data_IF_318997407703
#
_entry.id   IF_318997407703
#
_cell.length_a   1.000
_cell.length_b   1.000
_cell.length_c   1.000
_cell.angle_alpha   90.00
_cell.angle_beta   90.00
_cell.angle_gamma   90.00
#
_symmetry.space_group_name_H-M   'P 1'
#
loop_
_entity.id
_entity.type
_entity.pdbx_description
1 polymer ?
#
# COMPACT_ATOMS: atom_id res chain seq x y z
N UNK A 1 22.10 -31.68 -11.18
CA UNK A 1 20.87 -31.74 -10.42
C UNK A 1 20.77 -30.36 -9.13
N UNK A 2 19.88 -29.37 -9.74
CA UNK A 2 19.17 -28.74 -8.76
C UNK A 2 19.61 -28.12 -7.57
N UNK A 3 20.73 -27.45 -6.69
CA UNK A 3 20.14 -26.71 -5.62
C UNK A 3 19.97 -24.78 -5.72
N UNK A 4 18.82 -24.88 -6.28
CA UNK A 4 18.76 -23.35 -5.40
C UNK A 4 18.85 -22.19 -5.95
N UNK A 5 18.30 -21.45 -6.64
CA UNK A 5 18.16 -20.31 -7.21
C UNK A 5 17.43 -19.27 -6.76
N UNK A 6 17.84 -19.23 -5.38
CA UNK A 6 17.32 -18.47 -3.90
C UNK A 6 18.46 -17.57 -3.87
N UNK A 7 19.72 -17.75 -4.27
CA UNK A 7 20.55 -16.67 -3.66
C UNK A 7 20.99 -15.56 -4.16
N UNK A 8 19.75 -15.33 -5.67
CA UNK A 8 19.62 -14.14 -6.73
C UNK A 8 19.42 -12.95 -5.80
N UNK A 9 18.37 -13.33 -5.44
CA UNK A 9 17.42 -11.84 -4.74
C UNK A 9 17.96 -11.06 -4.03
N UNK A 10 18.99 -11.25 -4.03
CA UNK A 10 19.92 -10.22 -2.67
C UNK A 10 20.44 -8.76 -3.06
N UNK A 11 20.38 -8.45 -4.13
CA UNK A 11 21.29 -7.36 -4.75
C UNK A 11 20.52 -5.86 -5.26
N UNK A 12 19.47 -5.74 -4.81
CA UNK A 12 18.72 -4.43 -4.96
C UNK A 12 17.43 -4.22 -4.55
N UNK A 13 17.20 -3.96 -2.62
CA UNK A 13 16.62 -4.54 -1.84
C UNK A 13 15.92 -3.49 -1.54
N UNK A 14 14.37 -3.61 -2.54
CA UNK A 14 13.40 -2.92 -1.67
C UNK A 14 13.00 -4.10 -0.63
N UNK A 15 12.96 -3.63 0.76
CA UNK A 15 12.40 -4.10 1.76
C UNK A 15 11.29 -3.81 2.03
N UNK A 16 10.37 -4.57 2.17
CA UNK A 16 8.92 -5.20 1.81
C UNK A 16 8.69 -4.14 3.33
N UNK A 17 9.05 -4.75 4.11
CA UNK A 17 9.15 -4.40 5.70
C UNK A 17 9.28 -2.84 5.82
N UNK A 18 10.50 -2.29 5.82
CA UNK A 18 10.50 -0.78 5.61
C UNK A 18 9.83 0.00 5.22
N UNK A 19 8.63 -0.56 3.68
CA UNK A 19 7.92 0.04 3.04
C UNK A 19 6.53 -0.19 3.72
N UNK A 20 6.14 -0.97 4.02
CA UNK A 20 5.04 -1.13 4.92
C UNK A 20 5.19 -0.14 5.99
N UNK A 21 6.05 -0.18 7.03
CA UNK A 21 6.25 1.16 7.88
C UNK A 21 6.01 2.34 7.68
N UNK A 22 6.87 2.59 6.49
CA UNK A 22 7.17 3.98 5.74
C UNK A 22 5.27 4.31 5.21
N UNK A 23 4.46 3.74 4.91
CA UNK A 23 3.16 3.59 4.46
C UNK A 23 2.70 4.55 5.25
N UNK A 24 2.79 3.57 6.76
CA UNK A 24 1.41 3.64 7.61
C UNK A 24 1.86 5.36 8.39
N UNK A 25 3.42 5.71 8.00
CA UNK A 25 3.81 6.85 8.79
C UNK A 25 3.63 8.51 8.06
N UNK A 26 3.27 7.90 6.85
CA UNK A 26 3.29 9.16 5.67
C UNK A 26 2.08 9.98 5.65
N UNK A 27 2.48 11.26 5.41
CA UNK A 27 1.38 12.17 5.26
C UNK A 27 1.03 12.04 3.58
N UNK A 28 -0.18 12.60 3.70
CA UNK A 28 -1.05 12.88 1.90
C UNK A 28 -0.36 13.64 1.46
N UNK A 29 0.74 14.39 1.72
CA UNK A 29 1.66 15.42 0.93
C UNK A 29 3.01 14.41 0.41
N UNK A 30 3.47 13.89 1.35
CA UNK A 30 4.80 12.66 1.42
C UNK A 30 3.86 11.42 0.17
N UNK A 31 3.02 10.73 0.03
CA UNK A 31 2.41 10.19 -0.43
C UNK A 31 2.23 10.36 -2.42
N UNK A 32 1.53 11.66 -2.35
CA UNK A 32 1.21 12.36 -3.12
C UNK A 32 3.06 12.73 -4.12
N UNK A 33 4.02 13.09 -3.24
CA UNK A 33 5.33 13.03 -4.18
C UNK A 33 6.04 11.87 -4.38
N UNK A 34 5.53 10.65 -3.62
CA UNK A 34 6.06 9.24 -3.98
C UNK A 34 5.35 9.07 -5.37
N UNK A 35 4.05 8.71 -5.08
CA UNK A 35 2.76 8.18 -6.46
C UNK A 35 3.46 8.96 -7.44
N UNK A 36 3.47 10.65 -7.68
CA UNK A 36 4.40 11.07 -8.96
C UNK A 36 5.67 10.59 -9.18
N UNK A 37 6.79 10.33 -8.16
CA UNK A 37 7.91 9.85 -8.49
C UNK A 37 7.97 8.50 -8.96
N UNK A 38 7.43 7.69 -8.67
CA UNK A 38 6.77 6.04 -8.81
C UNK A 38 5.95 5.51 -9.77
N UNK A 39 4.99 6.23 -10.40
CA UNK A 39 4.00 5.68 -11.21
C UNK A 39 5.02 5.44 -12.27
N UNK A 40 5.63 6.10 -13.13
CA UNK A 40 6.51 5.58 -14.41
C UNK A 40 7.73 3.82 -13.94
N UNK A 41 7.97 4.06 -12.63
CA UNK A 41 8.57 2.99 -12.68
C UNK A 41 7.96 1.71 -12.30
N UNK A 42 7.07 0.89 -13.13
CA UNK A 42 6.98 -0.61 -13.33
C UNK A 42 5.94 -0.90 -12.03
N UNK A 43 5.40 -1.67 -11.39
CA UNK A 43 5.44 -2.29 -10.06
C UNK A 43 5.10 -1.52 -8.90
N UNK A 44 6.47 -0.32 -8.63
CA UNK A 44 6.75 -0.21 -7.23
C UNK A 44 5.68 0.27 -7.25
N UNK A 45 4.49 0.96 -7.01
CA UNK A 45 3.20 1.59 -6.66
C UNK A 45 2.39 0.73 -6.13
N UNK A 46 2.31 -0.20 -6.75
CA UNK A 46 1.32 -1.90 -6.81
C UNK A 46 2.16 -2.56 -5.29
N UNK A 47 3.36 -3.13 -5.53
CA UNK A 47 4.30 -3.40 -4.65
C UNK A 47 4.11 -2.76 -2.95
N UNK A 48 4.09 -1.44 -3.70
CA UNK A 48 4.03 -0.33 -2.17
C UNK A 48 2.35 -0.85 -1.25
N UNK A 49 1.63 -0.52 -2.22
CA UNK A 49 0.05 -0.77 -1.77
C UNK A 49 -0.09 -2.42 -1.22
N UNK A 50 0.43 -3.71 -2.06
CA UNK A 50 0.10 -4.81 -1.48
C UNK A 50 0.75 -4.85 0.04
N UNK A 51 1.74 -4.36 0.10
CA UNK A 51 2.68 -4.31 1.29
C UNK A 51 1.69 -3.83 2.83
N UNK A 52 1.32 -2.31 2.46
CA UNK A 52 0.78 -1.43 3.03
C UNK A 52 -0.76 -2.18 3.38
N UNK A 53 -1.42 -3.25 2.77
CA UNK A 53 -3.07 -3.13 2.50
C UNK A 53 -3.08 -4.48 2.96
N UNK A 54 -2.10 -5.73 3.33
CA UNK A 54 -2.09 -6.97 3.34
C UNK A 54 -2.61 -7.76 2.42
N UNK A 55 -3.30 -7.17 1.38
CA UNK A 55 -4.40 -7.66 0.62
C UNK A 55 -5.41 -7.81 0.83
N UNK A 56 -6.20 -7.47 1.85
CA UNK A 56 -7.40 -7.39 2.73
C UNK A 56 -8.15 -6.34 2.47
N UNK A 57 -9.75 -6.29 1.94
CA UNK A 57 -10.72 -5.79 1.42
C UNK A 57 -10.77 -4.89 2.67
N UNK A 58 -10.38 -3.49 2.88
CA UNK A 58 -10.88 -2.27 3.85
C UNK A 58 -12.40 -1.24 3.51
N UNK A 59 -12.61 -1.86 2.24
CA UNK A 59 -13.61 -1.13 2.50
C UNK A 59 -14.90 -0.70 3.24
N UNK A 60 -14.90 -1.53 4.11
CA UNK A 60 -15.81 -1.43 5.48
C UNK A 60 -15.03 -0.45 6.37
N UNK A 61 -14.47 -0.55 6.50
CA UNK A 61 -13.74 0.79 7.57
C UNK A 61 -13.24 1.87 6.79
N UNK A 62 -12.77 2.03 5.27
CA UNK A 62 -12.76 3.11 4.88
C UNK A 62 -14.19 4.07 4.57
N UNK A 63 -15.02 3.23 4.63
CA UNK A 63 -17.12 3.81 4.55
C UNK A 63 -17.13 4.39 5.63
N UNK A 64 -16.43 4.22 7.39
CA UNK A 64 -16.53 4.32 8.78
C UNK A 64 -15.44 5.62 8.77
N UNK A 65 -14.37 5.36 8.29
CA UNK A 65 -13.38 6.31 8.20
C UNK A 65 -13.34 7.86 7.05
N UNK A 66 -13.98 8.22 6.62
CA UNK A 66 -14.87 9.28 5.32
C UNK A 66 -14.15 9.06 4.06
N UNK A 67 -13.81 8.37 4.09
CA UNK A 67 -13.19 7.74 2.36
C UNK A 67 -14.37 8.14 1.67
N UNK A 68 -14.34 9.01 0.63
CA UNK A 68 -15.32 9.36 -0.06
C UNK A 68 -15.88 8.13 -1.08
N UNK A 69 -16.51 8.13 -2.00
CA UNK A 69 -17.11 6.91 -2.42
C UNK A 69 -16.37 6.55 -3.61
N UNK A 70 -16.09 7.74 -4.69
CA UNK A 70 -14.74 7.88 -5.69
C UNK A 70 -13.67 7.37 -4.99
N UNK A 71 -12.97 7.30 -4.03
CA UNK A 71 -11.73 6.80 -3.06
C UNK A 71 -11.78 5.39 -2.77
N UNK A 72 -13.22 4.74 -2.90
CA UNK A 72 -13.45 3.28 -1.79
C UNK A 72 -12.62 1.97 -2.76
N UNK A 73 -11.90 2.50 -3.59
CA UNK A 73 -12.03 1.42 -4.92
C UNK A 73 -10.14 1.20 -4.35
N UNK A 74 -9.44 2.12 -3.76
CA UNK A 74 -8.17 2.31 -3.03
C UNK A 74 -8.28 1.41 -1.87
N UNK A 75 -9.37 1.38 -1.50
CA UNK A 75 -9.21 0.05 -0.05
C UNK A 75 -9.03 -1.39 -0.39
N UNK A 76 -10.15 -1.75 -1.87
CA UNK A 76 -10.08 -3.20 -1.90
C UNK A 76 -8.80 -3.65 -1.75
N UNK A 77 -7.56 -2.93 -2.28
CA UNK A 77 -6.14 -3.58 -2.19
C UNK A 77 -5.87 -4.67 -3.10
N UNK A 78 -7.10 -4.72 -3.88
CA UNK A 78 -7.20 -6.23 -5.02
C UNK A 78 -7.00 -5.85 -6.39
N UNK A 79 -7.35 -4.58 -7.15
CA UNK A 79 -6.78 -3.47 -8.10
C UNK A 79 -5.62 -3.06 -8.06
N UNK A 80 -4.59 -3.30 -8.96
CA UNK A 80 -3.82 -2.20 -9.27
C UNK A 80 -3.96 -0.99 -9.18
N UNK A 81 -3.29 0.33 -8.07
CA UNK A 81 -3.71 1.66 -7.58
C UNK A 81 -3.47 1.83 -9.02
N UNK A 82 -4.37 1.96 -9.65
CA UNK A 82 -4.16 3.27 -11.06
C UNK A 82 -3.25 4.37 -10.78
N UNK A 83 -2.18 5.01 -11.33
CA UNK A 83 -1.46 5.73 -11.21
C UNK A 83 -1.93 6.88 -12.33
N UNK A 84 -3.46 6.88 -12.55
CA UNK A 84 -3.64 7.99 -12.90
C UNK A 84 -4.11 8.94 -12.50
N UNK A 85 -4.01 10.44 -13.02
CA UNK A 85 -4.60 11.57 -12.16
C UNK A 85 -5.37 11.78 -11.02
N UNK A 86 -6.27 10.50 -11.21
CA UNK A 86 -7.68 10.29 -9.95
C UNK A 86 -6.86 10.19 -9.05
N UNK A 87 -5.81 9.60 -8.80
CA UNK A 87 -5.09 9.02 -7.04
C UNK A 87 -5.14 10.77 -6.40
N UNK A 88 -4.68 11.84 -7.09
CA UNK A 88 -4.83 12.86 -6.53
C UNK A 88 -5.89 13.54 -6.13
N UNK A 89 -7.07 13.54 -6.39
CA UNK A 89 -8.14 13.54 -6.05
C UNK A 89 -8.51 12.86 -4.74
N UNK A 90 -8.06 11.55 -4.25
CA UNK A 90 -8.36 10.96 -3.59
C UNK A 90 -7.26 11.14 -2.14
N UNK A 91 -6.10 11.85 -2.53
CA UNK A 91 -5.00 12.56 -1.44
C UNK A 91 -5.56 12.70 -0.16
N UNK A 92 -6.62 13.43 -0.03
CA UNK A 92 -7.53 13.62 0.75
C UNK A 92 -7.99 12.86 2.17
N UNK A 93 -8.43 11.91 1.16
CA UNK A 93 -9.02 10.35 1.92
C UNK A 93 -7.70 9.73 2.37
N UNK A 94 -6.71 9.94 2.06
CA UNK A 94 -5.64 8.99 2.18
C UNK A 94 -5.07 8.53 3.62
N UNK A 95 -5.65 9.44 4.47
CA UNK A 95 -5.36 9.50 5.92
C UNK A 95 -6.55 8.56 6.58
N UNK A 96 -7.53 8.25 5.86
CA UNK A 96 -8.69 7.26 6.38
C UNK A 96 -8.46 6.09 6.14
N UNK A 97 -8.01 5.93 4.17
CA UNK A 97 -7.10 5.29 3.67
C UNK A 97 -5.61 4.00 5.05
N UNK A 98 -5.22 5.10 5.16
CA UNK A 98 -3.82 4.68 5.97
C UNK A 98 -4.05 3.81 7.38
N UNK A 99 -5.19 4.65 7.83
CA UNK A 99 -5.85 4.32 9.27
C UNK A 99 -6.35 3.23 9.61
N UNK A 100 -7.37 2.74 8.30
CA UNK A 100 -7.89 1.53 8.16
C UNK A 100 -6.35 0.30 7.52
N UNK A 101 -5.50 0.84 7.39
CA UNK A 101 -4.35 -0.79 7.17
C UNK A 101 -3.96 -0.85 7.98
N UNK A 102 -3.58 0.28 8.84
CA UNK A 102 -2.72 0.27 10.24
C UNK A 102 -3.51 -0.79 11.35
N UNK A 103 -4.75 -0.24 11.67
CA UNK A 103 -5.84 -0.58 12.53
C UNK A 103 -5.59 -2.09 12.13
N UNK A 104 -6.13 -2.39 11.14
CA UNK A 104 -6.35 -4.18 10.66
C UNK A 104 -5.03 -4.78 11.41
N UNK A 105 -3.82 -4.50 11.39
CA UNK A 105 -2.33 -4.84 11.78
C UNK A 105 -2.87 -5.03 13.38
N UNK A 106 -3.51 -4.55 14.31
CA UNK A 106 -3.78 -4.47 15.84
C UNK A 106 -4.50 -5.96 16.08
N UNK A 107 -5.19 -6.75 14.72
CA UNK A 107 -5.66 -8.16 14.84
C UNK A 107 -5.22 -9.00 14.45
N UNK A 108 -4.56 -8.50 13.42
CA UNK A 108 -4.00 -9.46 12.00
C UNK A 108 -2.67 -9.22 10.91
N UNK A 109 -1.97 -10.30 11.22
CA UNK A 109 -0.28 -10.42 10.75
C UNK A 109 -0.66 -9.44 9.62
N UNK A 110 0.49 -9.02 9.35
CA UNK A 110 1.17 -8.50 8.30
C UNK A 110 1.43 -9.27 7.33
N UNK A 111 1.39 -9.47 5.78
CA UNK A 111 2.18 -10.14 5.00
C UNK A 111 3.21 -11.19 5.37
N UNK A 112 4.01 -10.66 6.27
CA UNK A 112 5.39 -11.71 6.34
C UNK A 112 4.96 -12.42 7.93
N UNK A 113 3.81 -12.40 8.42
CA UNK A 113 3.29 -12.82 9.86
C UNK A 113 3.60 -12.70 10.98
N UNK A 114 4.13 -11.24 10.92
CA UNK A 114 4.48 -10.46 12.26
C UNK A 114 2.93 -9.82 12.92
N UNK A 115 2.90 -9.84 13.73
CA UNK A 115 2.10 -9.52 14.99
C UNK A 115 2.26 -7.97 15.68
#
# INVERSE_FOLDING_TARGET
>A
MQKTLQSQRKNNNFDRRKVQTRFHRSRPRSISFFLNMCTSRGSTVKDMWDCASTHYDHTECCRRNHVIPECLRYCKADDPVTTDYKYLFCIQSFNGIRDCFRSHLDTHANIFGDN
#
